data_IF_783873312270
#
_entry.id   IF_783873312270
#
_cell.length_a   1.000
_cell.length_b   1.000
_cell.length_c   1.000
_cell.angle_alpha   90.00
_cell.angle_beta   90.00
_cell.angle_gamma   90.00
#
_symmetry.space_group_name_H-M   'P 1'
#
loop_
_entity.id
_entity.type
_entity.pdbx_description
1 polymer ?
#
# COMPACT_ATOMS: atom_id res chain seq x y z
N UNK A 1 -9.80 -14.59 -7.43
CA UNK A 1 -11.20 -13.84 -8.01
C UNK A 1 -11.76 -12.86 -6.74
N UNK A 2 -12.44 -13.63 -6.02
CA UNK A 2 -12.50 -13.41 -3.71
C UNK A 2 -12.09 -14.19 -3.09
N UNK A 3 -11.95 -15.19 -3.37
CA UNK A 3 -11.26 -16.62 -2.74
C UNK A 3 -9.60 -15.83 -2.53
N UNK A 4 -9.58 -15.50 -3.47
CA UNK A 4 -7.86 -14.56 -3.63
C UNK A 4 -7.92 -14.09 -2.52
N UNK A 5 -8.71 -12.88 -2.84
CA UNK A 5 -8.19 -11.26 -2.07
C UNK A 5 -8.87 -12.04 -0.28
N UNK A 6 -9.57 -12.84 0.29
CA UNK A 6 -10.00 -12.86 1.04
C UNK A 6 -8.77 -14.31 1.66
N UNK A 7 -7.98 -14.62 1.00
CA UNK A 7 -6.75 -15.36 1.43
C UNK A 7 -5.53 -14.40 1.44
N UNK A 8 -5.54 -13.47 0.95
CA UNK A 8 -4.42 -12.44 1.00
C UNK A 8 -4.83 -11.73 2.41
N UNK A 9 -5.68 -11.06 2.59
CA UNK A 9 -6.66 -10.63 3.67
C UNK A 9 -5.90 -11.57 5.25
N UNK A 10 -6.58 -12.48 5.14
CA UNK A 10 -6.36 -13.90 6.13
C UNK A 10 -5.03 -13.81 6.41
N UNK A 11 -4.03 -14.02 5.31
CA UNK A 11 -2.60 -14.10 5.53
C UNK A 11 -2.17 -12.91 5.87
N UNK A 12 -2.26 -11.90 5.71
CA UNK A 12 -1.79 -10.98 5.84
C UNK A 12 -1.97 -10.38 7.63
N UNK A 13 -3.35 -10.60 7.74
CA UNK A 13 -3.73 -10.59 9.78
C UNK A 13 -2.97 -11.43 10.25
N UNK A 14 -2.47 -12.99 9.77
CA UNK A 14 -1.72 -13.85 10.33
C UNK A 14 -0.57 -12.97 10.60
N UNK A 15 0.24 -12.35 9.76
CA UNK A 15 1.63 -12.10 9.81
C UNK A 15 1.42 -10.74 10.83
N UNK A 16 0.86 -9.90 10.50
CA UNK A 16 0.51 -8.44 11.20
C UNK A 16 -0.11 -9.14 12.47
N UNK A 17 -0.86 -10.08 13.43
CA UNK A 17 -0.89 -10.43 14.46
C UNK A 17 0.31 -11.23 15.70
N UNK A 18 1.29 -11.57 14.51
CA UNK A 18 2.53 -11.96 14.99
C UNK A 18 3.76 -10.65 15.05
N UNK A 19 3.37 -9.47 14.59
CA UNK A 19 4.17 -8.04 14.81
C UNK A 19 4.98 -8.34 13.29
N UNK A 20 4.58 -8.99 12.52
CA UNK A 20 5.77 -8.79 11.51
C UNK A 20 5.13 -8.07 10.54
N UNK A 21 6.20 -7.34 9.59
CA UNK A 21 6.37 -6.24 8.58
C UNK A 21 5.43 -7.42 7.34
N UNK A 22 4.56 -6.92 7.02
CA UNK A 22 3.76 -7.27 5.60
C UNK A 22 4.01 -6.38 5.04
N UNK A 23 4.06 -7.26 3.14
CA UNK A 23 4.44 -6.88 1.94
C UNK A 23 3.45 -6.92 1.44
N UNK A 24 2.38 -6.08 0.83
CA UNK A 24 1.23 -6.85 -0.24
C UNK A 24 1.98 -5.95 -1.85
N UNK A 25 1.74 -6.77 -2.41
CA UNK A 25 2.29 -6.83 -4.11
C UNK A 25 1.52 -7.53 -5.14
N UNK A 26 1.55 -6.82 -6.01
CA UNK A 26 0.86 -7.68 -7.01
C UNK A 26 1.63 -8.37 -8.13
N UNK A 27 3.18 -8.71 -8.19
CA UNK A 27 3.99 -8.95 -8.73
C UNK A 27 5.07 -9.96 -8.28
N UNK A 28 5.89 -11.16 -8.23
CA UNK A 28 6.52 -11.38 -7.86
C UNK A 28 7.93 -11.50 -8.16
N UNK A 29 8.04 -10.82 -9.12
CA UNK A 29 9.57 -10.80 -10.23
C UNK A 29 9.30 -9.29 -11.14
N UNK A 30 10.29 -8.79 -11.69
CA UNK A 30 10.14 -8.37 -13.06
C UNK A 30 9.60 -8.60 -14.08
N UNK A 31 9.54 -10.03 -14.66
CA UNK A 31 9.22 -10.72 -15.28
C UNK A 31 7.70 -10.65 -15.67
N UNK A 32 7.24 -10.54 -14.07
CA UNK A 32 5.53 -10.51 -14.39
C UNK A 32 4.92 -9.44 -15.36
N UNK A 33 5.73 -8.41 -15.04
CA UNK A 33 5.20 -7.15 -16.50
C UNK A 33 5.23 -7.91 -17.66
N UNK A 34 6.04 -8.59 -18.88
CA UNK A 34 6.28 -9.41 -19.78
C UNK A 34 4.26 -10.00 -19.71
N UNK A 35 3.86 -10.34 -19.22
CA UNK A 35 2.71 -11.12 -19.14
C UNK A 35 1.54 -10.00 -19.09
N UNK A 36 1.54 -8.87 -18.63
CA UNK A 36 0.85 -7.63 -18.86
C UNK A 36 -0.47 -7.82 -20.29
N UNK A 37 0.64 -7.71 -21.35
CA UNK A 37 -0.44 -7.57 -22.37
C UNK A 37 -0.98 -8.75 -22.56
N UNK A 38 -0.72 -10.05 -22.18
CA UNK A 38 -1.41 -11.79 -22.42
C UNK A 38 -2.53 -11.22 -21.59
N UNK A 39 -2.30 -10.86 -20.24
CA UNK A 39 -3.33 -10.14 -18.81
C UNK A 39 -4.64 -9.35 -19.74
N UNK A 40 -3.89 -8.71 -20.08
CA UNK A 40 -4.76 -7.61 -20.78
C UNK A 40 -5.50 -7.86 -22.24
N UNK A 41 -5.25 -8.98 -22.84
CA UNK A 41 -6.03 -9.69 -24.31
C UNK A 41 -7.13 -11.03 -23.48
N UNK A 42 -6.46 -11.36 -22.19
CA UNK A 42 -7.83 -12.36 -21.93
C UNK A 42 -8.59 -11.56 -20.85
N UNK A 43 -8.23 -10.07 -20.13
CA UNK A 43 -9.28 -9.93 -19.73
C UNK A 43 -10.29 -8.70 -20.35
N UNK A 44 -10.04 -8.68 -21.59
CA UNK A 44 -10.76 -7.86 -22.65
C UNK A 44 -10.25 -6.34 -22.22
N UNK A 45 -8.94 -5.53 -21.36
CA UNK A 45 -9.04 -4.18 -20.45
C UNK A 45 -7.61 -3.30 -21.69
N UNK A 46 -7.52 -2.81 -21.56
CA UNK A 46 -6.52 -1.74 -21.60
C UNK A 46 -5.48 -2.18 -20.47
N UNK A 47 -4.28 -1.33 -20.78
CA UNK A 47 -3.30 -1.42 -19.41
C UNK A 47 -3.77 -0.82 -18.59
N UNK A 48 -4.15 0.58 -18.82
CA UNK A 48 -4.53 1.54 -17.79
C UNK A 48 -5.94 0.87 -17.09
N UNK A 49 -6.59 0.25 -18.20
CA UNK A 49 -8.19 -0.41 -16.97
C UNK A 49 -7.64 -1.58 -16.24
N UNK A 50 -6.14 -2.12 -16.60
CA UNK A 50 -5.80 -2.98 -15.67
C UNK A 50 -5.13 -2.79 -14.57
N UNK A 51 -4.78 -1.36 -14.95
CA UNK A 51 -3.67 -1.00 -13.56
C UNK A 51 -4.89 -0.49 -12.54
N UNK A 52 -5.66 0.22 -12.85
CA UNK A 52 -7.18 1.12 -12.41
C UNK A 52 -7.93 -0.50 -11.21
N UNK A 53 -8.22 -1.73 -12.18
CA UNK A 53 -8.96 -2.68 -11.48
C UNK A 53 -7.69 -3.28 -9.95
N UNK A 54 -6.52 -2.83 -10.47
CA UNK A 54 -5.48 -3.91 -9.58
C UNK A 54 -4.86 -2.77 -8.52
N UNK A 55 -5.14 -1.26 -8.57
CA UNK A 55 -5.45 -0.41 -7.67
C UNK A 55 -6.21 -0.55 -6.67
N UNK A 56 -7.50 -0.27 -7.43
CA UNK A 56 -8.97 -0.42 -6.34
C UNK A 56 -8.98 -1.77 -6.13
N UNK A 57 -8.65 -2.99 -6.37
CA UNK A 57 -8.81 -4.37 -5.25
C UNK A 57 -7.76 -4.33 -4.21
N UNK A 58 -5.88 -3.48 -4.47
CA UNK A 58 -5.57 -3.75 -3.31
C UNK A 58 -5.75 -1.98 -1.95
N UNK A 59 -6.27 -1.36 -2.65
CA UNK A 59 -7.39 -0.31 -1.73
C UNK A 59 -7.99 -1.54 -1.44
N UNK A 60 -9.54 -1.99 -1.65
CA UNK A 60 -10.03 -3.34 -0.89
C UNK A 60 -9.51 -3.94 0.11
N UNK A 61 -8.43 -4.89 -0.31
CA UNK A 61 -7.64 -5.73 0.55
C UNK A 61 -7.23 -4.59 1.82
N UNK A 62 -6.74 -3.74 1.68
CA UNK A 62 -6.06 -2.89 2.75
C UNK A 62 -6.90 -2.27 3.79
N UNK A 63 -8.42 -1.63 3.12
CA UNK A 63 -9.26 -1.85 4.21
C UNK A 63 -9.67 -3.15 4.56
N UNK A 64 -9.96 -3.90 4.24
CA UNK A 64 -10.12 -5.41 4.77
C UNK A 64 -9.27 -6.14 6.10
N UNK A 65 -7.63 -5.75 5.53
CA UNK A 65 -6.88 -5.91 6.64
C UNK A 65 -6.97 -4.80 8.19
N UNK A 66 -7.16 -3.78 7.95
CA UNK A 66 -7.00 -2.49 9.45
C UNK A 66 -8.40 -3.11 9.65
N UNK A 67 -9.37 -2.99 8.70
CA UNK A 67 -10.76 -4.31 9.53
C UNK A 67 -10.48 -5.11 10.73
N UNK A 68 -9.69 -5.86 10.43
CA UNK A 68 -9.22 -6.78 10.93
C UNK A 68 -7.81 -7.12 11.90
N UNK A 69 -6.69 -6.49 11.52
CA UNK A 69 -5.70 -6.15 12.50
C UNK A 69 -5.11 -4.78 12.62
N UNK A 70 -4.37 -4.72 13.33
CA UNK A 70 -3.66 -3.03 14.24
C UNK A 70 -2.45 -3.44 13.35
N UNK A 71 -2.25 -2.34 12.42
CA UNK A 71 -1.05 -1.89 12.03
C UNK A 71 -0.37 -0.73 12.87
N UNK A 72 0.64 0.18 12.59
CA UNK A 72 2.24 0.75 13.52
C UNK A 72 1.84 1.71 11.93
N UNK A 73 1.34 1.65 10.53
CA UNK A 73 1.67 3.10 9.69
C UNK A 73 1.38 2.16 7.95
N UNK A 74 1.09 2.68 7.19
CA UNK A 74 1.34 2.44 5.77
C UNK A 74 2.48 2.72 5.10
N UNK A 75 3.04 2.36 4.27
CA UNK A 75 3.84 2.11 3.31
C UNK A 75 3.46 1.96 1.89
N UNK A 76 2.93 3.44 0.77
CA UNK A 76 2.51 2.97 -0.39
C UNK A 76 3.27 3.06 -1.43
N UNK A 77 3.63 2.48 -2.33
CA UNK A 77 4.18 3.18 -3.77
C UNK A 77 3.25 2.94 -4.84
N UNK A 78 3.72 4.09 -5.93
CA UNK A 78 2.85 4.11 -6.94
C UNK A 78 1.65 5.19 -6.95
N UNK A 79 1.36 6.40 -7.53
CA UNK A 79 0.92 7.04 -7.19
C UNK A 79 -1.26 6.48 -7.36
N UNK A 80 -1.25 5.25 -8.19
CA UNK A 80 -2.43 4.73 -8.44
C UNK A 80 -2.96 3.83 -7.00
N UNK A 81 -2.04 3.54 -6.70
CA UNK A 81 -2.36 2.91 -5.49
C UNK A 81 -2.09 3.42 -3.86
N UNK A 82 -1.58 4.81 -3.77
CA UNK A 82 -2.15 5.74 -2.94
C UNK A 82 -2.86 5.97 -2.99
N UNK A 83 -3.73 6.41 -4.51
CA UNK A 83 -4.86 7.06 -4.41
C UNK A 83 -5.96 6.52 -4.49
N UNK A 84 -5.69 4.64 -4.63
CA UNK A 84 -6.98 3.97 -4.38
C UNK A 84 -7.17 3.51 -3.08
N UNK A 85 -6.11 3.59 -2.13
CA UNK A 85 -5.91 2.99 -0.92
C UNK A 85 -6.28 4.53 -0.37
N UNK A 86 -6.26 5.30 -0.65
CA UNK A 86 -6.52 6.49 0.35
C UNK A 86 -8.60 6.62 -0.11
N UNK A 87 -8.95 6.67 -1.19
CA UNK A 87 -10.25 6.15 -1.94
C UNK A 87 -10.87 5.22 -0.67
N UNK A 88 -10.27 4.14 -0.54
CA UNK A 88 -10.75 3.06 0.23
C UNK A 88 -10.69 3.39 1.75
N UNK A 89 -10.20 3.57 2.27
CA UNK A 89 -9.93 4.41 3.54
C UNK A 89 -11.19 5.93 3.67
N UNK A 90 -12.08 6.01 2.90
CA UNK A 90 -12.13 7.14 2.97
C UNK A 90 -12.02 8.34 3.27
N UNK A 91 -10.26 8.51 2.75
CA UNK A 91 -9.73 10.07 2.81
C UNK A 91 -10.23 10.86 1.92
N UNK A 92 -10.77 12.63 2.91
CA UNK A 92 -10.82 13.71 2.06
C UNK A 92 -9.36 14.40 1.63
N UNK A 93 -7.80 13.99 2.52
CA UNK A 93 -7.01 14.36 1.98
C UNK A 93 -5.98 13.29 2.51
N UNK A 94 -4.68 13.88 2.31
CA UNK A 94 -3.08 13.98 2.78
C UNK A 94 -2.41 14.97 3.36
N UNK A 95 -1.64 14.98 4.36
CA UNK A 95 -1.33 15.94 5.40
C UNK A 95 -0.13 15.70 5.82
N UNK A 96 0.78 16.30 4.85
CA UNK A 96 2.51 15.83 5.05
C UNK A 96 2.62 17.28 6.05
N UNK A 97 3.66 15.72 6.87
CA UNK A 97 4.10 15.88 8.24
C UNK A 97 5.81 16.52 8.35
N UNK A 98 6.58 15.27 7.13
CA UNK A 98 7.75 15.19 7.29
C UNK A 98 7.85 14.45 5.59
N UNK A 99 9.45 14.08 5.75
CA UNK A 99 9.91 13.86 4.37
C UNK A 99 10.75 12.18 5.23
N UNK A 100 10.83 10.87 4.96
CA UNK A 100 11.91 9.93 5.39
C UNK A 100 12.63 10.05 4.28
N UNK A 101 12.75 10.74 3.16
CA UNK A 101 13.88 11.47 2.10
C UNK A 101 13.13 11.62 1.16
N UNK A 102 14.50 12.66 0.28
CA UNK A 102 13.69 13.39 -0.80
C UNK A 102 12.66 12.96 -1.36
N UNK A 103 11.36 13.79 -1.61
CA UNK A 103 10.21 13.20 -2.53
C UNK A 103 9.30 11.46 -1.89
N UNK A 104 9.84 11.44 -1.02
CA UNK A 104 9.18 10.37 0.14
C UNK A 104 8.27 10.88 1.58
N UNK A 105 7.24 11.70 1.28
CA UNK A 105 6.78 11.96 2.36
C UNK A 105 6.42 10.95 3.05
N UNK A 106 6.22 11.54 4.32
CA UNK A 106 5.16 10.81 5.53
C UNK A 106 4.06 11.93 5.99
N UNK A 107 3.13 11.26 6.43
CA UNK A 107 1.83 12.36 6.73
C UNK A 107 1.02 11.55 7.54
N UNK A 108 -0.71 11.54 7.57
CA UNK A 108 -2.11 11.29 7.63
C UNK A 108 -2.75 11.28 6.42
N UNK A 109 -3.87 10.49 6.46
CA UNK A 109 -4.78 10.88 6.12
C UNK A 109 -5.81 11.43 6.93
N UNK A 110 -6.48 12.79 6.05
CA UNK A 110 -7.48 13.47 6.94
C UNK A 110 -8.91 12.88 6.47
N UNK A 111 -9.56 12.32 7.52
CA UNK A 111 -10.97 11.93 7.41
C UNK A 111 -11.09 10.76 7.28
N UNK A 112 -10.68 9.74 7.63
CA UNK A 112 -9.72 8.42 7.22
C UNK A 112 -10.07 7.25 8.04
N UNK A 113 -10.49 5.75 7.98
CA UNK A 113 -10.87 4.93 8.79
C UNK A 113 -9.51 4.36 9.38
N UNK A 114 -8.25 5.20 9.38
CA UNK A 114 -7.18 4.81 9.97
C UNK A 114 -6.29 6.11 11.10
N UNK A 115 -7.35 7.03 11.39
CA UNK A 115 -7.13 7.86 12.12
C UNK A 115 -5.84 8.99 11.58
N UNK A 116 -4.62 8.95 13.14
CA UNK A 116 -3.33 9.77 12.79
C UNK A 116 -2.57 8.59 12.48
N UNK A 117 -2.66 7.33 11.85
CA UNK A 117 -1.75 6.59 11.67
C UNK A 117 -0.43 7.21 10.46
N UNK A 118 0.83 6.69 10.67
CA UNK A 118 1.63 7.22 9.80
C UNK A 118 1.51 6.72 8.34
N UNK A 119 1.30 7.49 7.10
CA UNK A 119 1.22 7.08 5.81
C UNK A 119 2.69 7.53 5.35
N UNK A 120 3.68 6.86 4.70
CA UNK A 120 4.20 6.79 4.12
C UNK A 120 4.16 6.67 2.17
N UNK A 121 4.42 7.93 1.41
CA UNK A 121 3.98 7.51 -0.09
C UNK A 121 5.38 7.72 -0.81
N UNK A 122 5.60 6.74 -1.70
CA UNK A 122 6.43 6.94 -2.93
C UNK A 122 5.64 7.16 -4.16
N UNK A 123 6.34 7.88 -4.85
CA UNK A 123 6.23 7.59 -6.84
C UNK A 123 7.13 6.39 -6.96
N UNK A 124 6.36 5.89 -8.36
CA UNK A 124 6.92 5.05 -8.85
C UNK A 124 8.57 5.57 -9.24
N UNK A 125 9.60 4.84 -9.27
CA UNK A 125 10.79 5.22 -9.62
C UNK A 125 11.48 6.33 -8.95
N UNK A 126 11.19 6.83 -7.80
CA UNK A 126 11.46 7.46 -6.81
C UNK A 126 12.20 6.62 -5.59
N UNK A 127 13.10 7.40 -4.68
CA UNK A 127 13.81 6.47 -3.58
C UNK A 127 15.57 5.57 -4.18
N UNK A 128 15.58 5.49 -3.14
CA UNK A 128 17.22 4.20 -3.16
C UNK A 128 16.65 2.64 -3.31
N UNK A 129 17.41 2.01 -3.37
CA UNK A 129 16.88 0.50 -2.40
C UNK A 129 16.88 0.16 -1.03
N UNK A 130 17.93 1.30 -0.34
CA UNK A 130 17.04 1.27 1.20
C UNK A 130 15.50 1.66 1.43
N UNK A 131 15.05 2.23 0.38
CA UNK A 131 13.79 3.24 0.92
C UNK A 131 12.35 2.62 1.72
N UNK A 132 12.44 1.33 1.80
CA UNK A 132 11.79 0.85 2.17
C UNK A 132 12.21 0.23 3.73
N UNK A 133 13.31 -0.09 3.57
CA UNK A 133 13.69 0.04 5.31
C UNK A 133 13.82 1.40 5.99
N UNK A 134 14.41 2.73 5.03
CA UNK A 134 14.19 3.68 5.59
C UNK A 134 12.91 4.11 6.38
N UNK A 135 12.23 4.00 5.75
CA UNK A 135 10.31 3.89 5.96
C UNK A 135 10.01 3.35 7.22
N UNK A 136 10.22 2.03 7.04
CA UNK A 136 10.08 1.16 8.27
C UNK A 136 11.01 1.48 10.01
N UNK A 137 12.04 2.47 9.65
CA UNK A 137 12.63 2.87 10.50
C UNK A 137 12.02 3.77 10.78
N UNK A 138 11.76 4.90 9.84
CA UNK A 138 10.82 6.46 10.49
C UNK A 138 9.77 5.87 11.24
N UNK A 139 8.68 4.88 10.55
CA UNK A 139 7.63 4.41 12.03
C UNK A 139 8.33 4.11 12.95
N UNK A 140 9.11 3.10 13.18
CA UNK A 140 9.30 2.43 14.69
C UNK A 140 9.92 3.61 15.33
N UNK A 141 10.65 4.60 14.71
CA UNK A 141 10.93 5.57 15.65
C UNK A 141 9.99 6.46 16.27
N UNK A 142 9.39 6.73 15.48
CA UNK A 142 7.68 7.71 15.96
C UNK A 142 7.39 7.07 17.10
N UNK A 143 7.27 5.75 17.38
CA UNK A 143 6.54 4.65 18.20
C UNK A 143 7.73 4.67 19.58
N UNK A 144 9.26 4.65 19.22
CA UNK A 144 10.48 4.21 19.94
C UNK A 144 10.76 6.35 21.07
N UNK A 145 10.35 6.98 20.48
CA UNK A 145 9.93 8.25 21.20
C UNK A 145 8.85 8.30 22.46
N UNK A 146 8.59 7.72 22.70
CA UNK A 146 6.89 7.65 23.99
C UNK A 146 7.64 7.09 24.95
#
# INVERSE_FOLDING_TARGET
>A
CEQEMAAAVEQACALLSRQQHTILRTSRSADDRQMIDGLCAQAGLSRQQLGEMLSERLGMITLRIIEQARIGGLFLTGGDIATAVAAALGAEGYRIQSEVAPCIPCGTFVNSEIDDLPVITKAGGFGSDSTLCDALYFIEEMYSGN
#
